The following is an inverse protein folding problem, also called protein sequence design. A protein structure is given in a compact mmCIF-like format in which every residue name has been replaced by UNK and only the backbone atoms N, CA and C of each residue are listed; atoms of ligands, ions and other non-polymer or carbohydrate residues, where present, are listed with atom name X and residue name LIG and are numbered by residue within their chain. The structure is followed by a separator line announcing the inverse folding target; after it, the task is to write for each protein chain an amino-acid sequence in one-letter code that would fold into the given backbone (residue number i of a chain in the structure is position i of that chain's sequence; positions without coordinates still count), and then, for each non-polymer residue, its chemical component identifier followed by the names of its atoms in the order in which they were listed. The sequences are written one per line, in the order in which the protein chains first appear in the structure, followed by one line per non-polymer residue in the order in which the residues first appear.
data_IF_522847563174
#
_entry.id   IF_522847563174
#
_cell.length_a   1.000
_cell.length_b   1.000
_cell.length_c   1.000
_cell.angle_alpha   90.00
_cell.angle_beta   90.00
_cell.angle_gamma   90.00
#
_symmetry.space_group_name_H-M   'P 1'
#
loop_
_entity.id
_entity.type
_entity.pdbx_description
1 polymer ?
#
# COMPACT_ATOMS: atom_id res chain seq x y z
N UNK A 1 -10.92 13.31 -30.92
CA UNK A 1 -9.67 12.72 -31.25
C UNK A 1 -9.12 12.05 -29.72
N UNK A 2 -9.16 10.57 -29.28
CA UNK A 2 -8.67 10.15 -28.06
C UNK A 2 -7.18 10.08 -28.51
N UNK A 3 -6.01 10.89 -27.49
CA UNK A 3 -4.83 11.28 -28.01
C UNK A 3 -4.57 10.26 -27.10
N UNK A 4 -3.56 9.76 -27.70
CA UNK A 4 -2.76 7.89 -27.67
C UNK A 4 -1.68 8.70 -26.81
N UNK A 5 -1.82 8.96 -25.55
CA UNK A 5 -0.94 9.36 -24.52
C UNK A 5 -1.03 7.60 -23.47
N UNK A 6 0.44 7.65 -23.28
CA UNK A 6 0.75 6.66 -22.64
C UNK A 6 -0.05 6.13 -21.08
N UNK A 7 -0.54 4.37 -21.32
CA UNK A 7 -1.77 4.79 -19.95
C UNK A 7 -1.05 5.45 -18.58
N UNK A 8 -1.66 5.88 -17.61
CA UNK A 8 -1.05 6.64 -17.09
C UNK A 8 -0.52 5.15 -15.87
N UNK A 9 0.84 5.52 -15.18
CA UNK A 9 1.33 4.77 -14.29
C UNK A 9 0.38 5.14 -12.58
N UNK A 10 -0.03 4.52 -12.08
CA UNK A 10 -0.43 4.38 -10.98
C UNK A 10 -0.02 3.35 -9.82
N UNK A 11 0.62 3.68 -8.46
CA UNK A 11 0.32 3.13 -7.33
C UNK A 11 -0.55 2.76 -6.99
N UNK A 12 -1.14 1.39 -6.62
CA UNK A 12 -1.73 1.37 -5.44
C UNK A 12 -1.58 0.79 -4.28
N UNK A 13 -1.49 1.48 -2.77
CA UNK A 13 -1.41 0.59 -1.82
C UNK A 13 -2.52 -0.68 -1.52
N UNK A 14 -1.79 -1.54 -1.72
CA UNK A 14 -2.69 -3.19 -1.72
C UNK A 14 -2.19 -3.57 -0.70
N UNK A 15 -3.55 -4.11 0.14
CA UNK A 15 -4.10 -5.17 1.50
C UNK A 15 -4.64 -6.35 1.28
N UNK A 16 -4.39 -6.95 -0.36
CA UNK A 16 -4.74 -7.70 -0.70
C UNK A 16 -6.48 -8.29 -0.05
N UNK A 17 -7.16 -7.35 0.87
CA UNK A 17 -8.85 -6.71 0.38
C UNK A 17 -9.24 -7.17 -0.38
N UNK A 18 -10.67 -7.57 -0.23
CA UNK A 18 -11.57 -7.04 -1.66
C UNK A 18 -11.95 -6.04 -2.15
N UNK A 19 -11.39 -4.76 -1.21
CA UNK A 19 -11.58 -3.42 -1.94
C UNK A 19 -10.27 -2.84 -2.86
N UNK A 20 -9.52 -3.18 -2.51
CA UNK A 20 -8.14 -2.78 -3.24
C UNK A 20 -8.05 -3.69 -4.58
N UNK A 21 -8.66 -4.90 -4.22
CA UNK A 21 -8.70 -6.16 -5.40
C UNK A 21 -9.58 -5.57 -6.52
N UNK A 22 -10.49 -4.79 -5.99
CA UNK A 22 -11.34 -4.57 -6.97
C UNK A 22 -10.80 -3.37 -7.26
N UNK A 23 -10.10 -2.35 -6.94
CA UNK A 23 -8.94 -1.44 -7.15
C UNK A 23 -8.21 -1.76 -8.64
N UNK A 24 -8.08 -2.50 -8.93
CA UNK A 24 -6.63 -2.87 -9.51
C UNK A 24 -7.60 -3.39 -10.10
N UNK A 25 -9.11 -3.92 -10.72
CA UNK A 25 -9.47 -4.55 -11.68
C UNK A 25 -10.38 -2.95 -12.14
N UNK A 26 -11.34 -2.86 -11.55
CA UNK A 26 -11.64 -1.24 -11.78
C UNK A 26 -10.37 -0.04 -12.53
N UNK A 27 -9.94 -0.20 -12.11
CA UNK A 27 -8.78 1.00 -12.58
C UNK A 27 -7.68 0.56 -13.41
N UNK A 28 -7.16 -0.84 -14.07
CA UNK A 28 -6.62 -1.78 -14.92
C UNK A 28 -7.84 -1.35 -16.03
N UNK A 29 -8.77 -2.40 -16.30
CA UNK A 29 -9.79 -2.82 -17.22
C UNK A 29 -10.55 -1.25 -17.16
N UNK A 30 -11.05 -0.88 -16.74
CA UNK A 30 -12.11 0.30 -17.17
C UNK A 30 -11.93 1.82 -17.16
N UNK A 31 -10.21 2.16 -16.72
CA UNK A 31 -9.57 3.46 -16.67
C UNK A 31 -8.13 3.11 -17.53
N UNK A 32 -7.59 1.75 -18.21
CA UNK A 32 -6.48 1.40 -18.84
C UNK A 32 -5.42 1.94 -18.00
N UNK A 33 -5.21 2.21 -16.88
CA UNK A 33 -4.22 2.91 -16.24
C UNK A 33 -3.69 1.00 -15.85
N UNK A 34 -1.92 1.55 -15.47
CA UNK A 34 -0.69 1.11 -15.54
C UNK A 34 -0.73 0.64 -13.98
N UNK A 35 -1.42 -0.19 -13.43
CA UNK A 35 -1.89 -0.43 -12.06
C UNK A 35 -0.20 -1.51 -11.26
N UNK A 36 0.52 -0.39 -10.11
CA UNK A 36 1.90 -1.43 -9.82
C UNK A 36 1.30 -1.20 -8.44
N UNK A 37 0.88 -2.78 -8.14
CA UNK A 37 0.42 -3.25 -6.53
C UNK A 37 1.40 -3.06 -5.42
N UNK A 38 1.51 -1.74 -4.51
CA UNK A 38 2.79 -2.45 -3.56
C UNK A 38 1.76 -2.34 -2.21
N UNK A 39 2.13 -4.15 -1.60
CA UNK A 39 1.93 -4.08 -0.15
C UNK A 39 3.13 -3.53 0.40
N UNK A 40 2.74 -2.67 2.08
CA UNK A 40 3.79 -2.60 3.00
C UNK A 40 3.56 -3.12 3.96
N UNK A 41 4.44 -4.54 4.49
CA UNK A 41 4.38 -4.98 5.77
C UNK A 41 4.89 -4.91 6.70
N UNK A 42 3.91 -4.05 7.53
CA UNK A 42 4.60 -4.03 9.43
C UNK A 42 4.64 -5.13 10.43
N UNK A 43 4.88 -6.16 9.70
CA UNK A 43 5.10 -7.19 10.43
C UNK A 43 3.42 -8.34 10.60
N UNK A 44 2.77 -8.03 9.62
CA UNK A 44 1.59 -8.61 9.69
C UNK A 44 0.97 -9.92 8.52
N UNK A 45 2.32 -10.17 7.81
CA UNK A 45 1.61 -11.09 7.05
C UNK A 45 2.89 -12.28 7.09
N UNK A 46 2.51 -13.54 6.70
CA UNK A 46 3.00 -14.60 6.43
C UNK A 46 3.46 -14.72 5.03
N UNK A 47 4.82 -15.36 4.77
CA UNK A 47 5.42 -15.35 3.11
C UNK A 47 4.36 -16.29 2.15
N UNK A 48 3.39 -16.84 2.91
CA UNK A 48 2.57 -17.41 1.62
C UNK A 48 1.34 -16.76 1.76
N UNK A 49 0.87 -15.35 2.28
CA UNK A 49 0.23 -14.86 2.06
C UNK A 49 0.01 -13.55 1.35
N UNK A 50 1.44 -13.50 1.41
CA UNK A 50 1.95 -12.14 0.44
C UNK A 50 2.40 -13.07 -1.12
N UNK A 51 2.57 -14.17 -0.94
CA UNK A 51 2.12 -14.62 -1.89
C UNK A 51 1.68 -15.34 -3.08
N UNK A 52 0.21 -15.34 -2.08
CA UNK A 52 -1.01 -15.32 -2.74
C UNK A 52 -2.12 -13.85 -3.09
N UNK A 53 -1.38 -12.76 -2.55
CA UNK A 53 -1.80 -11.80 -2.65
C UNK A 53 -0.88 -10.76 -4.52
N UNK A 54 0.35 -11.41 -3.96
CA UNK A 54 0.85 -11.18 -5.42
C UNK A 54 0.18 -12.04 -6.77
N UNK A 55 0.24 -13.19 -6.31
CA UNK A 55 -0.58 -14.10 -7.60
C UNK A 55 -1.96 -13.60 -7.80
N UNK A 56 -2.59 -12.92 -7.05
CA UNK A 56 -4.21 -12.18 -7.04
C UNK A 56 -4.12 -11.04 -8.10
N UNK A 57 -3.11 -10.11 -7.41
CA UNK A 57 -2.83 -8.65 -7.76
C UNK A 57 -2.57 -8.73 -9.45
N UNK A 58 -1.68 -9.68 -9.89
CA UNK A 58 -1.64 -10.41 -10.91
C UNK A 58 -2.82 -11.16 -12.30
N UNK A 59 -3.54 -11.34 -11.63
CA UNK A 59 -4.80 -12.43 -12.27
C UNK A 59 -5.90 -11.05 -12.26
N UNK A 60 -6.10 -10.01 -11.42
CA UNK A 60 -6.61 -8.94 -11.48
C UNK A 60 -6.27 -7.91 -12.17
N UNK A 61 -5.11 -7.87 -12.75
CA UNK A 61 -4.44 -6.93 -14.05
C UNK A 61 -3.16 -6.02 -13.61
N UNK A 62 -2.98 -6.23 -12.49
CA UNK A 62 -1.55 -5.27 -12.17
C UNK A 62 -0.38 -5.45 -12.90
N UNK A 63 0.31 -4.65 -13.26
CA UNK A 63 1.68 -4.49 -13.87
C UNK A 63 2.68 -5.01 -12.87
N UNK A 64 2.59 -4.81 -12.32
CA UNK A 64 4.09 -5.38 -10.76
C UNK A 64 2.95 -5.20 -9.63
N UNK A 65 3.72 -6.36 -8.77
CA UNK A 65 3.84 -6.02 -7.23
C UNK A 65 4.80 -6.33 -6.51
N UNK A 66 4.78 -5.76 -5.75
CA UNK A 66 6.15 -5.79 -4.76
C UNK A 66 5.12 -5.52 -3.33
N UNK A 67 6.04 -6.47 -2.42
CA UNK A 67 5.70 -6.30 -0.84
C UNK A 67 7.23 -5.55 -0.32
N UNK A 68 6.75 -4.92 0.74
CA UNK A 68 8.51 -3.84 1.56
C UNK A 68 7.63 -4.22 3.01
N UNK A 69 8.93 -4.70 3.18
CA UNK A 69 8.98 -5.29 4.70
C UNK A 69 9.53 -4.34 5.60
N UNK A 70 8.95 -3.44 6.28
CA UNK A 70 8.91 -2.05 7.38
C UNK A 70 8.81 -2.52 8.36
N UNK A 71 8.84 -3.47 9.51
CA UNK A 71 8.79 -4.01 10.81
C UNK A 71 10.05 -3.57 11.20
N UNK A 72 11.71 -3.42 11.19
CA UNK A 72 12.28 -3.19 11.79
C UNK A 72 12.54 -1.41 11.93
N UNK A 73 12.04 -0.93 11.00
CA UNK A 73 12.03 0.80 10.65
C UNK A 73 10.74 1.22 11.83
N UNK A 74 9.82 0.38 11.74
CA UNK A 74 8.66 0.78 11.84
C UNK A 74 8.73 0.69 13.59
N UNK A 75 9.52 -0.63 13.50
CA UNK A 75 9.83 -0.55 15.76
C UNK A 75 10.96 0.46 15.82
N UNK A 76 11.87 1.03 15.19
CA UNK A 76 13.23 1.58 15.67
C UNK A 76 12.49 3.24 16.01
N UNK A 77 12.07 3.51 14.29
CA UNK A 77 11.29 5.02 14.59
C UNK A 77 9.93 5.09 14.95
N UNK A 78 9.23 4.70 15.20
CA UNK A 78 7.86 5.02 16.12
C UNK A 78 7.88 4.12 16.91
N UNK A 79 7.19 2.88 17.24
CA UNK A 79 6.31 2.20 18.28
C UNK A 79 7.50 1.78 19.25
N UNK A 80 8.59 1.98 19.69
CA UNK A 80 9.64 1.83 20.88
C UNK A 80 9.59 3.37 21.72
N UNK A 81 8.89 4.64 20.66
CA UNK A 81 8.71 5.63 21.48
C UNK A 81 7.30 5.95 22.18
N UNK A 82 6.21 5.19 21.16
CA UNK A 82 4.94 4.96 21.80
C UNK A 82 5.18 4.38 23.22
N UNK A 83 5.75 3.60 23.00
CA UNK A 83 5.97 2.26 24.39
C UNK A 83 6.55 3.44 25.18
N UNK A 84 7.37 3.53 24.72
CA UNK A 84 8.54 5.14 26.08
C UNK A 84 7.95 5.77 27.26
N UNK A 85 7.23 7.00 25.44
CA UNK A 85 5.98 7.38 26.20
C UNK A 85 5.21 7.54 26.86
N UNK A 86 4.58 6.25 27.09
CA UNK A 86 3.26 5.67 27.60
C UNK A 86 1.92 6.70 26.92
N UNK A 87 2.33 6.44 25.53
CA UNK A 87 1.66 7.35 24.55
C UNK A 87 -0.53 6.43 24.49
N UNK A 88 -1.12 7.43 25.07
CA UNK A 88 -2.45 7.20 24.98
C UNK A 88 -3.54 8.15 24.37
N UNK A 89 -4.06 7.85 23.42
CA UNK A 89 -5.33 8.45 22.72
C UNK A 89 -6.08 8.53 24.03
N UNK A 90 -6.75 9.25 24.63
CA UNK A 90 -8.11 9.93 25.45
C UNK A 90 -7.90 8.47 26.86
N UNK A 91 -6.01 8.35 26.98
CA UNK A 91 -6.02 7.70 27.80
C UNK A 91 -5.91 5.86 28.07
N UNK A 92 -6.66 5.67 26.31
CA UNK A 92 -7.26 3.89 26.28
C UNK A 92 -6.27 3.23 25.31
N UNK A 93 -6.42 4.07 24.29
CA UNK A 93 -5.82 3.61 22.38
C UNK A 93 -4.28 3.95 22.49
N UNK A 94 -3.36 3.75 22.28
CA UNK A 94 -1.96 3.33 21.28
C UNK A 94 -1.63 4.26 20.55
N UNK A 95 -2.23 4.70 19.75
CA UNK A 95 -2.24 5.10 18.25
C UNK A 95 -1.69 4.31 17.29
N UNK A 96 -1.57 3.17 17.58
CA UNK A 96 -1.08 1.57 16.63
C UNK A 96 -1.72 1.39 15.37
N UNK A 97 -2.36 2.29 14.71
CA UNK A 97 -3.03 2.13 13.58
C UNK A 97 -2.63 3.30 12.35
N UNK A 98 -2.46 4.47 13.78
CA UNK A 98 -1.88 6.19 12.76
C UNK A 98 -0.93 6.09 12.63
N UNK A 99 0.01 5.38 13.74
CA UNK A 99 1.08 5.16 13.72
C UNK A 99 1.74 4.53 11.81
N UNK A 100 1.33 3.14 12.06
CA UNK A 100 1.20 2.36 10.98
C UNK A 100 0.60 2.58 9.49
N UNK A 101 -0.01 3.52 9.65
CA UNK A 101 -0.65 4.03 8.28
C UNK A 101 0.61 5.29 7.90
N UNK A 102 1.37 5.58 8.76
CA UNK A 102 2.73 6.60 8.25
C UNK A 102 3.75 6.70 7.54
N UNK A 103 4.08 4.88 8.06
CA UNK A 103 4.93 4.35 7.13
C UNK A 103 4.39 3.73 5.84
N UNK A 104 3.23 3.05 5.91
CA UNK A 104 2.63 2.83 4.61
C UNK A 104 2.83 3.82 3.39
N UNK A 105 2.17 4.72 4.11
CA UNK A 105 2.22 6.21 3.00
C UNK A 105 3.63 6.56 2.18
N UNK A 106 4.59 6.69 3.64
CA UNK A 106 5.94 6.99 3.18
C UNK A 106 6.45 6.21 2.18
N UNK A 107 5.92 4.93 2.28
CA UNK A 107 6.85 3.64 1.17
C UNK A 107 6.19 3.65 0.26
N UNK A 108 4.59 4.18 -0.22
CA UNK A 108 4.11 3.95 -1.60
C UNK A 108 4.18 5.51 -2.17
N UNK A 109 4.29 6.77 -1.20
CA UNK A 109 5.47 7.78 -1.99
C UNK A 109 6.70 7.26 -2.37
N UNK A 110 7.90 6.66 -1.49
CA UNK A 110 9.11 6.66 -1.91
C UNK A 110 8.75 5.56 -3.54
N UNK A 111 7.84 4.77 -3.37
CA UNK A 111 7.96 3.84 -4.41
C UNK A 111 6.91 4.23 -6.04
N UNK A 112 6.46 5.57 -5.71
CA UNK A 112 5.63 6.36 -6.75
C UNK A 112 7.01 7.17 -7.39
N UNK A 113 7.32 7.50 -6.60
CA UNK A 113 8.45 8.59 -7.10
C UNK A 113 9.87 7.38 -8.23
N UNK A 114 10.38 6.25 -7.14
CA UNK A 114 11.19 5.02 -7.69
C UNK A 114 11.08 4.99 -9.14
N UNK A 115 9.59 4.31 -9.50
CA UNK A 115 9.13 4.12 -10.48
C UNK A 115 8.33 5.31 -11.85
N UNK A 116 8.41 6.42 -10.85
CA UNK A 116 8.22 7.67 -11.67
C UNK A 116 6.72 7.45 -12.05
N UNK A 117 5.80 7.10 -11.13
CA UNK A 117 4.40 7.26 -10.73
C UNK A 117 3.59 8.37 -11.39
N UNK A 118 2.39 8.77 -12.15
CA UNK A 118 1.36 9.76 -11.95
C UNK A 118 0.53 10.20 -11.39
N UNK A 119 0.36 8.61 -10.40
CA UNK A 119 -0.53 8.66 -9.26
C UNK A 119 -0.13 7.51 -8.45
N UNK A 120 -1.23 8.14 -7.47
CA UNK A 120 -1.00 6.97 -6.00
C UNK A 120 -2.64 6.84 -5.75
N UNK A 121 -3.00 5.50 -5.43
CA UNK A 121 -4.23 5.79 -5.07
C UNK A 121 -4.23 4.27 -3.70
N UNK A 122 -5.61 4.41 -3.42
CA UNK A 122 -5.58 3.85 -2.02
C UNK A 122 -7.29 3.05 -1.62
N UNK A 123 -7.44 2.48 -1.03
CA UNK A 123 -8.71 1.64 -0.72
C UNK A 123 -9.31 1.75 0.51
N UNK A 124 -9.07 3.29 1.52
CA UNK A 124 -9.89 3.92 2.90
C UNK A 124 -11.12 4.37 2.45
N UNK A 125 -12.27 4.39 3.38
CA UNK A 125 -13.08 5.14 3.18
C UNK A 125 -12.97 6.70 3.93
N UNK A 126 -13.95 7.29 2.71
CA UNK A 126 -13.97 8.30 4.03
C UNK A 126 -14.53 8.85 4.80
#
# INVERSE_FOLDING_TARGET
MHNSSKPQKIVLAYSGGLDTSFCIKYLSAEHGYDIHALTVDTGGFSASELAEMEQRAYQLGAKSYKAIDVTEAFYRDCLRYLVYGNVLRYQTYPLSVSAERTFQALEVVKYANEIGADGIAHGSTG
#
